data_IF_955850530281
#
_entry.id   IF_955850530281
#
_cell.length_a   1.000
_cell.length_b   1.000
_cell.length_c   1.000
_cell.angle_alpha   90.00
_cell.angle_beta   90.00
_cell.angle_gamma   90.00
#
_symmetry.space_group_name_H-M   'P 1'
#
loop_
_entity.id
_entity.type
_entity.pdbx_description
1 polymer ?
#
# COMPACT_ATOMS: atom_id res chain seq x y z
N UNK A 1 11.02 -16.78 5.35
CA UNK A 1 9.37 -16.96 5.12
C UNK A 1 9.26 -17.61 3.68
N UNK A 2 8.34 -18.46 3.79
CA UNK A 2 7.91 -18.58 2.11
C UNK A 2 6.79 -17.73 1.45
N UNK A 3 6.42 -18.22 0.44
CA UNK A 3 5.57 -17.47 -0.98
C UNK A 3 3.79 -17.49 -0.10
N UNK A 4 3.56 -18.79 0.93
CA UNK A 4 2.44 -18.58 1.08
C UNK A 4 2.23 -18.11 2.31
N UNK A 5 2.83 -17.63 2.91
CA UNK A 5 3.44 -16.65 4.54
C UNK A 5 3.11 -16.13 4.19
N UNK A 6 3.56 -15.06 3.23
CA UNK A 6 3.84 -13.68 2.37
C UNK A 6 1.95 -13.24 2.29
N UNK A 7 1.55 -14.30 1.43
CA UNK A 7 0.02 -13.88 0.98
C UNK A 7 -0.77 -13.98 2.08
N UNK A 8 -0.76 -14.99 2.74
CA UNK A 8 -1.72 -15.04 3.96
C UNK A 8 -1.16 -13.67 5.26
N UNK A 9 0.05 -13.40 5.17
CA UNK A 9 0.12 -12.04 5.92
C UNK A 9 -0.42 -10.87 5.56
N UNK A 10 -0.03 -10.96 4.18
CA UNK A 10 -0.44 -9.53 3.29
C UNK A 10 -2.67 -9.23 3.46
N UNK A 11 -2.83 -10.23 3.01
CA UNK A 11 -3.94 -10.29 2.77
C UNK A 11 -4.91 -10.73 4.16
N UNK A 12 -4.37 -11.06 5.08
CA UNK A 12 -4.91 -11.16 6.63
C UNK A 12 -4.55 -9.77 7.08
N UNK A 13 -4.00 -9.11 6.53
CA UNK A 13 -3.93 -7.33 7.85
C UNK A 13 -4.44 -6.54 6.93
N UNK A 14 -4.30 -6.56 5.62
CA UNK A 14 -5.29 -6.06 4.60
C UNK A 14 -7.00 -6.19 5.10
N UNK A 15 -7.08 -7.01 5.52
CA UNK A 15 -8.75 -7.41 5.98
C UNK A 15 -9.27 -7.39 7.14
N UNK A 16 -8.35 -7.05 8.35
CA UNK A 16 -8.45 -7.27 9.37
C UNK A 16 -8.49 -5.89 9.68
N UNK A 17 -7.27 -4.94 8.79
CA UNK A 17 -7.32 -3.74 9.02
C UNK A 17 -8.83 -2.52 8.69
N UNK A 18 -8.93 -3.47 6.90
CA UNK A 18 -10.35 -3.16 6.84
C UNK A 18 -11.44 -2.74 7.62
N UNK A 19 -11.64 -4.19 8.13
CA UNK A 19 -12.65 -4.79 9.12
C UNK A 19 -12.50 -3.43 10.45
N UNK A 20 -11.63 -3.33 10.67
CA UNK A 20 -11.21 -2.79 12.35
C UNK A 20 -11.73 -0.81 11.66
N UNK A 21 -11.24 -0.44 10.94
CA UNK A 21 -11.42 1.18 10.56
C UNK A 21 -12.88 1.13 9.92
N UNK A 22 -13.41 0.19 9.15
CA UNK A 22 -15.05 0.56 8.84
C UNK A 22 -15.68 0.08 9.39
N UNK A 23 -15.82 -0.53 10.79
CA UNK A 23 -16.75 -0.90 11.94
C UNK A 23 -16.23 0.17 12.94
N UNK A 24 -15.06 0.89 13.35
CA UNK A 24 -14.73 2.13 14.11
C UNK A 24 -15.53 3.40 13.52
N UNK A 25 -15.49 3.64 12.09
CA UNK A 25 -15.45 5.06 11.63
C UNK A 25 -14.28 5.59 12.26
N UNK A 26 -13.25 4.97 12.31
CA UNK A 26 -11.99 5.76 12.78
C UNK A 26 -11.35 7.59 12.14
N UNK A 27 -11.64 6.83 11.07
CA UNK A 27 -10.74 7.60 10.07
C UNK A 27 -11.90 8.50 8.84
N UNK A 28 -13.24 8.26 9.03
CA UNK A 28 -13.89 8.60 8.60
C UNK A 28 -14.84 10.02 8.85
N UNK A 29 -15.13 10.56 7.66
CA UNK A 29 -15.94 12.15 7.65
C UNK A 29 -14.47 13.20 7.81
N UNK A 30 -13.25 13.32 8.21
CA UNK A 30 -12.59 13.83 8.32
C UNK A 30 -12.49 15.08 7.66
N UNK A 31 -12.89 16.50 8.54
CA UNK A 31 -12.84 18.02 7.71
C UNK A 31 -11.54 18.27 8.32
N UNK A 32 -10.70 18.51 9.01
CA UNK A 32 -9.41 18.80 9.42
C UNK A 32 -9.44 20.31 10.06
N UNK A 33 -10.23 19.29 11.41
CA UNK A 33 -10.35 20.16 12.50
C UNK A 33 -8.89 19.28 13.51
N UNK A 34 -8.89 20.28 14.76
CA UNK A 34 -7.94 20.11 15.74
C UNK A 34 -7.89 18.13 15.96
N UNK A 35 -8.99 17.25 15.73
CA UNK A 35 -9.32 16.40 16.45
C UNK A 35 -9.22 15.50 15.23
N UNK A 36 -9.55 15.72 14.21
CA UNK A 36 -8.77 15.48 12.37
C UNK A 36 -7.61 15.31 12.31
N UNK A 37 -6.56 15.66 13.45
CA UNK A 37 -4.96 16.02 13.20
C UNK A 37 -4.76 15.35 13.67
N UNK A 38 -5.14 14.83 14.98
CA UNK A 38 -4.96 13.10 16.00
C UNK A 38 -4.98 12.17 14.97
N UNK A 39 -6.37 11.88 14.23
CA UNK A 39 -6.90 10.77 13.21
C UNK A 39 -5.90 10.72 12.09
N UNK A 40 -5.78 11.97 11.42
CA UNK A 40 -5.00 12.19 10.40
C UNK A 40 -3.38 11.05 10.77
N UNK A 41 -2.55 11.32 12.70
CA UNK A 41 -1.38 11.14 12.70
C UNK A 41 -1.62 9.40 13.16
N UNK A 42 -2.32 9.20 13.75
CA UNK A 42 -3.18 7.53 13.71
C UNK A 42 -3.10 7.13 12.21
N UNK A 43 -3.65 7.28 11.56
CA UNK A 43 -3.70 6.92 10.22
C UNK A 43 -2.36 6.89 9.37
N UNK A 44 -1.82 7.54 9.58
CA UNK A 44 -0.30 7.76 8.48
C UNK A 44 0.32 6.68 9.78
N UNK A 45 0.41 6.95 11.07
CA UNK A 45 1.31 5.58 11.74
C UNK A 45 1.01 4.35 11.33
N UNK A 46 -0.45 4.06 11.70
CA UNK A 46 -1.20 2.60 10.91
C UNK A 46 -0.79 1.95 10.27
N UNK A 47 -1.08 2.96 8.67
CA UNK A 47 -0.72 2.80 7.36
C UNK A 47 1.05 2.48 6.78
N UNK A 48 1.43 3.24 7.83
CA UNK A 48 3.18 3.25 7.94
C UNK A 48 3.40 1.62 8.40
N UNK A 49 3.18 1.62 9.30
CA UNK A 49 3.55 0.24 10.33
C UNK A 49 3.24 -0.81 9.19
N UNK A 50 1.81 -0.53 8.51
CA UNK A 50 1.78 -1.91 7.85
C UNK A 50 2.31 -1.98 6.18
N UNK A 51 2.99 -0.58 6.12
CA UNK A 51 4.07 -0.51 5.33
C UNK A 51 5.33 -0.91 5.79
N UNK A 52 5.94 -0.95 6.96
CA UNK A 52 7.23 -1.34 7.49
C UNK A 52 6.85 -2.92 7.63
N UNK A 53 6.10 -3.17 8.01
CA UNK A 53 5.43 -5.00 8.16
C UNK A 53 5.65 -5.39 6.69
N UNK A 54 4.82 -4.80 5.76
CA UNK A 54 5.23 -5.81 3.82
C UNK A 54 6.32 -5.39 4.15
N UNK A 55 7.56 -4.63 4.21
CA UNK A 55 8.72 -4.92 3.98
C UNK A 55 9.73 -5.87 5.28
N UNK A 56 9.13 -6.19 6.27
CA UNK A 56 9.67 -6.93 7.11
C UNK A 56 9.57 -8.68 6.43
N UNK A 57 8.08 -8.77 6.28
CA UNK A 57 7.45 -9.96 5.38
C UNK A 57 8.46 -10.25 3.80
N UNK A 58 9.56 -9.76 3.52
CA UNK A 58 9.78 -9.40 2.30
C UNK A 58 10.49 -11.05 1.88
N UNK A 59 10.50 -11.65 1.08
CA UNK A 59 11.00 -12.74 0.55
C UNK A 59 12.45 -12.03 -0.22
N UNK A 60 13.64 -12.74 -0.17
CA UNK A 60 14.88 -11.82 -0.57
C UNK A 60 15.14 -12.95 -1.43
N UNK A 61 15.03 -12.33 -2.98
CA UNK A 61 15.32 -12.93 -4.12
C UNK A 61 16.75 -12.03 -4.72
N UNK A 62 18.03 -12.74 -4.67
CA UNK A 62 19.35 -12.24 -5.44
C UNK A 62 19.56 -10.98 -4.48
N UNK A 63 19.34 -10.11 -3.62
CA UNK A 63 19.31 -8.99 -3.50
C UNK A 63 18.48 -7.97 -3.98
N UNK A 64 17.04 -8.65 -4.18
CA UNK A 64 15.58 -7.98 -4.16
C UNK A 64 14.86 -8.67 -3.06
N UNK A 65 13.95 -7.41 -2.83
CA UNK A 65 13.07 -7.76 -1.81
C UNK A 65 11.81 -7.98 -2.50
N UNK A 66 10.75 -9.04 -2.48
CA UNK A 66 9.87 -9.40 -2.91
C UNK A 66 8.50 -8.98 -1.59
N UNK A 67 8.07 -7.64 -1.88
CA UNK A 67 7.38 -6.84 -0.78
C UNK A 67 6.06 -6.16 -1.56
N UNK A 68 5.58 -6.37 -0.05
CA UNK A 68 3.96 -5.70 -0.36
C UNK A 68 3.97 -4.27 0.64
N UNK A 69 4.82 -3.55 0.38
CA UNK A 69 4.58 -2.43 1.20
C UNK A 69 3.57 -1.42 0.77
N UNK A 70 3.95 -1.28 -0.89
CA UNK A 70 3.14 -0.11 -1.45
C UNK A 70 1.48 -0.41 -0.85
N UNK A 71 1.00 -1.70 -0.56
CA UNK A 71 -0.72 -1.55 0.00
C UNK A 71 -1.12 -0.53 0.96
N UNK A 72 0.10 -0.35 2.01
CA UNK A 72 -0.48 0.81 2.98
C UNK A 72 -0.54 1.97 2.74
N UNK A 73 0.17 2.40 2.08
CA UNK A 73 0.18 4.01 1.33
C UNK A 73 -0.80 3.80 0.34
N UNK A 74 -1.00 2.82 -0.47
CA UNK A 74 -2.78 2.94 -1.30
C UNK A 74 -3.96 2.82 -0.64
N UNK A 75 -3.91 2.27 0.40
CA UNK A 75 -5.02 2.16 1.54
C UNK A 75 -5.11 3.67 1.70
N UNK A 76 -4.16 3.97 2.57
CA UNK A 76 -4.23 5.40 3.47
C UNK A 76 -4.85 6.38 2.46
N UNK A 77 -3.76 6.49 1.09
CA UNK A 77 -4.30 7.46 0.00
C UNK A 77 -5.72 7.69 -0.92
N UNK A 78 -6.10 6.25 -0.89
CA UNK A 78 -7.02 5.72 -1.63
C UNK A 78 -8.80 6.21 -1.31
N UNK A 79 -8.07 6.16 0.17
CA UNK A 79 -9.45 6.07 0.89
C UNK A 79 -9.34 7.03 2.28
N UNK A 80 -8.52 8.08 2.34
CA UNK A 80 -8.43 8.56 3.65
C UNK A 80 -7.84 10.07 3.61
N UNK A 81 -7.19 9.93 1.82
CA UNK A 81 -6.57 11.05 1.78
C UNK A 81 -4.93 11.38 1.43
N UNK A 82 -4.30 12.83 0.62
CA UNK A 82 -3.16 12.50 0.40
C UNK A 82 -2.33 12.73 1.74
N UNK A 83 -2.73 12.96 2.80
CA UNK A 83 -1.93 13.50 3.77
C UNK A 83 -1.76 11.55 4.41
N UNK A 84 -2.66 11.21 4.85
CA UNK A 84 -2.43 9.64 5.28
C UNK A 84 -1.28 9.04 4.26
N UNK A 85 -1.61 8.72 3.24
CA UNK A 85 -0.94 8.31 1.79
C UNK A 85 0.52 8.28 1.77
N UNK A 86 0.60 9.84 1.56
CA UNK A 86 2.25 10.44 1.77
C UNK A 86 3.19 10.13 2.96
N UNK A 87 2.15 10.46 3.96
CA UNK A 87 2.76 9.96 5.41
C UNK A 87 2.86 8.51 5.99
N UNK A 88 2.00 7.84 5.48
CA UNK A 88 2.50 6.31 5.71
C UNK A 88 3.82 5.83 4.49
N UNK A 89 3.67 6.36 3.16
CA UNK A 89 4.94 6.14 2.01
C UNK A 89 6.23 6.70 2.79
N UNK A 90 6.35 7.95 3.16
CA UNK A 90 7.83 7.87 3.73
C UNK A 90 7.87 7.20 5.02
N UNK A 91 7.16 6.79 5.82
CA UNK A 91 7.42 5.83 6.88
C UNK A 91 8.02 4.56 5.88
N UNK A 92 7.14 4.14 4.95
CA UNK A 92 7.37 2.99 4.56
C UNK A 92 8.77 2.81 3.40
N UNK A 93 9.05 4.68 2.89
CA UNK A 93 10.21 4.35 1.99
C UNK A 93 11.32 4.48 3.23
N UNK A 94 11.27 5.07 4.04
CA UNK A 94 12.24 5.59 5.43
C UNK A 94 13.16 4.02 5.23
N UNK A 95 12.56 3.26 6.03
CA UNK A 95 12.67 1.66 6.40
C UNK A 95 13.37 1.28 5.36
N UNK A 96 13.13 0.76 4.06
CA UNK A 96 13.57 0.44 2.92
C UNK A 96 14.69 0.66 2.46
N UNK A 97 14.89 2.38 2.89
CA UNK A 97 15.91 2.96 2.59
C UNK A 97 17.06 2.47 3.63
N UNK A 98 17.00 2.03 4.83
CA UNK A 98 17.90 1.93 5.73
C UNK A 98 17.89 0.34 5.26
N UNK A 99 17.54 -0.78 4.69
CA UNK A 99 17.59 -1.57 4.47
C UNK A 99 18.84 -1.76 3.34
N UNK A 100 19.24 -0.80 2.56
CA UNK A 100 20.45 -0.86 1.44
C UNK A 100 20.56 -1.88 0.51
N UNK A 101 21.15 -2.08 -0.42
CA UNK A 101 20.61 -3.06 -1.62
C UNK A 101 20.25 -2.59 -2.99
N UNK A 102 20.81 -3.21 -4.29
CA UNK A 102 20.70 -2.15 -5.46
C UNK A 102 19.18 -1.47 -6.11
N UNK A 103 18.25 -2.62 -4.90
CA UNK A 103 16.95 -1.74 -5.47
C UNK A 103 16.40 -0.51 -4.42
N UNK A 104 17.00 -0.26 -3.85
CA UNK A 104 16.42 0.98 -2.93
C UNK A 104 15.98 2.16 -3.21
N UNK A 105 16.18 2.93 -4.34
CA UNK A 105 16.11 3.51 -4.81
C UNK A 105 14.66 3.66 -5.31
N UNK A 106 14.32 2.57 -6.43
CA UNK A 106 13.37 2.39 -7.50
C UNK A 106 12.15 2.22 -6.66
N UNK A 107 12.64 1.35 -5.19
CA UNK A 107 11.18 0.78 -4.14
C UNK A 107 10.81 2.17 -3.41
N UNK A 108 12.05 3.15 -3.14
CA UNK A 108 11.39 4.02 -2.44
C UNK A 108 10.36 4.83 -3.06
N UNK A 109 10.98 4.86 -4.23
CA UNK A 109 10.56 5.93 -5.31
C UNK A 109 8.92 5.75 -5.37
N UNK A 110 8.98 4.58 -5.72
CA UNK A 110 7.78 3.46 -6.54
C UNK A 110 6.59 4.19 -4.87
N UNK A 111 7.05 3.17 -3.96
CA UNK A 111 5.84 3.43 -2.48
C UNK A 111 5.73 5.17 -2.53
N UNK A 112 6.54 6.33 -2.55
CA UNK A 112 6.19 7.41 -2.44
C UNK A 112 5.51 7.81 -3.26
N UNK A 113 5.96 7.25 -4.35
CA UNK A 113 4.72 7.51 -6.09
C UNK A 113 3.47 7.04 -5.47
N UNK A 114 3.31 5.88 -5.11
CA UNK A 114 2.18 5.05 -4.59
C UNK A 114 1.58 5.65 -3.50
N UNK A 115 1.77 6.15 -2.69
CA UNK A 115 1.21 6.99 -1.51
C UNK A 115 0.71 8.37 -1.85
N UNK A 116 1.40 9.57 -2.95
CA UNK A 116 1.21 10.44 -3.31
C UNK A 116 0.14 10.18 -4.37
N UNK A 117 0.21 9.36 -5.46
CA UNK A 117 -0.61 9.09 -6.61
C UNK A 117 -2.22 8.72 -5.82
N UNK A 118 -2.06 7.46 -5.11
CA UNK A 118 -3.12 7.58 -4.36
C UNK A 118 -4.10 8.56 -3.54
N UNK A 119 -3.31 9.50 -3.19
CA UNK A 119 -3.93 10.60 -2.33
C UNK A 119 -4.74 11.44 -3.33
N UNK A 120 -3.73 12.08 -4.45
CA UNK A 120 -4.04 12.85 -5.47
C UNK A 120 -5.42 12.63 -5.78
N UNK A 121 -5.61 10.81 -6.55
CA UNK A 121 -6.99 10.13 -7.07
C UNK A 121 -8.15 10.40 -5.76
N UNK A 122 -7.83 10.48 -4.72
CA UNK A 122 -8.54 10.65 -3.68
C UNK A 122 -9.16 12.00 -3.76
N UNK A 123 -8.53 13.04 -3.61
CA UNK A 123 -9.09 14.22 -3.86
C UNK A 123 -9.92 14.44 -5.13
N UNK A 124 -9.66 13.65 -6.32
CA UNK A 124 -10.43 14.42 -7.21
C UNK A 124 -11.84 13.72 -7.07
N UNK A 125 -11.43 12.11 -7.11
CA UNK A 125 -12.89 11.34 -7.29
C UNK A 125 -13.35 11.17 -6.30
N UNK A 126 -12.73 11.30 -4.62
CA UNK A 126 -13.75 10.40 -3.77
C UNK A 126 -14.44 9.76 -3.33
N UNK A 127 -16.13 10.07 -3.43
CA UNK A 127 -16.95 9.22 -3.48
C UNK A 127 -17.25 7.81 -4.48
N UNK A 128 -16.44 8.27 -6.47
CA UNK A 128 -16.43 7.74 -6.97
C UNK A 128 -15.55 6.26 -6.69
N UNK A 129 -14.94 6.44 -6.27
CA UNK A 129 -13.85 5.11 -6.24
C UNK A 129 -14.07 3.90 -5.08
N UNK A 130 -14.80 3.28 -6.23
CA UNK A 130 -15.16 2.07 -6.36
C UNK A 130 -13.85 1.28 -5.82
N UNK A 131 -14.32 -0.08 -5.37
CA UNK A 131 -13.55 -1.23 -4.89
C UNK A 131 -13.17 -1.65 -6.05
N UNK A 132 -13.77 -2.32 -7.10
CA UNK A 132 -12.64 -2.27 -8.40
C UNK A 132 -11.95 -1.03 -9.59
N UNK A 133 -12.18 0.33 -8.66
CA UNK A 133 -10.75 1.33 -9.55
C UNK A 133 -10.11 1.33 -8.49
N UNK A 134 -10.45 1.09 -6.92
CA UNK A 134 -9.61 0.96 -6.34
C UNK A 134 -8.09 -0.21 -6.56
N UNK A 135 -8.27 -1.11 -6.97
CA UNK A 135 -8.03 -2.57 -7.46
C UNK A 135 -6.81 -2.21 -8.98
N UNK A 136 -7.52 -1.34 -9.07
CA UNK A 136 -7.03 -1.30 -10.53
C UNK A 136 -5.71 -0.19 -10.67
N UNK A 137 -6.26 1.20 -9.88
CA UNK A 137 -5.13 1.58 -9.54
C UNK A 137 -3.85 0.98 -8.74
N UNK A 138 -4.53 0.46 -7.73
CA UNK A 138 -3.02 -0.43 -7.71
C UNK A 138 -2.26 -1.28 -8.44
N UNK A 139 -2.98 -1.70 -9.29
CA UNK A 139 -2.65 -3.15 -10.40
C UNK A 139 -1.46 -1.55 -11.39
N UNK A 140 -2.33 -0.64 -11.68
CA UNK A 140 -1.46 0.24 -12.37
C UNK A 140 0.04 1.03 -11.55
N UNK A 141 -0.17 1.23 -10.67
CA UNK A 141 1.04 1.65 -9.48
C UNK A 141 2.13 0.61 -9.42
N UNK A 142 1.87 -0.40 -9.20
CA UNK A 142 2.56 -1.78 -9.17
C UNK A 142 3.17 -1.86 -10.20
N UNK A 143 2.86 -1.52 -11.43
CA UNK A 143 3.42 -1.75 -12.78
C UNK A 143 4.24 -0.30 -12.76
N UNK A 144 3.93 0.48 -12.57
CA UNK A 144 5.01 2.33 -12.46
C UNK A 144 6.10 1.70 -11.52
N UNK A 145 5.67 0.50 -10.23
CA UNK A 145 6.76 0.10 -9.18
C UNK A 145 8.20 -0.70 -10.53
N UNK A 146 7.17 -1.49 -11.02
CA UNK A 146 8.28 -2.89 -12.24
C UNK A 146 8.74 -2.03 -13.46
N UNK A 147 8.29 -0.80 -14.03
CA UNK A 147 9.20 -0.08 -14.78
C UNK A 147 10.12 0.70 -14.18
N UNK A 148 9.86 1.51 -12.93
CA UNK A 148 11.22 2.52 -12.02
C UNK A 148 12.35 0.86 -11.55
N UNK A 149 11.78 -0.40 -11.36
CA UNK A 149 13.18 -1.14 -11.05
C UNK A 149 13.87 -1.24 -12.11
N UNK A 150 13.23 -0.96 -13.52
CA UNK A 150 13.79 -1.91 -15.09
C UNK A 150 15.05 -0.56 -15.19
N UNK A 151 14.46 0.69 -14.62
CA UNK A 151 15.63 1.88 -15.17
C UNK A 151 16.12 2.27 -14.13
N UNK A 152 15.83 2.70 -13.33
CA UNK A 152 16.72 2.84 -11.98
C UNK A 152 17.79 1.42 -11.36
N UNK A 153 17.95 0.43 -11.83
CA UNK A 153 18.68 -0.39 -10.86
C UNK A 153 19.84 -0.55 -12.13
N UNK A 154 20.80 -0.75 -11.29
CA UNK A 154 22.18 -1.25 -12.18
C UNK A 154 22.03 -2.07 -13.01
N UNK A 155 23.01 -2.49 -14.59
CA UNK A 155 22.83 -3.43 -15.01
C UNK A 155 21.92 -4.55 -15.13
N UNK A 156 20.95 -3.96 -15.71
CA UNK A 156 19.91 -4.26 -16.03
C UNK A 156 19.27 -5.40 -15.13
N UNK A 157 19.95 -5.72 -13.67
CA UNK A 157 19.40 -6.45 -12.90
C UNK A 157 17.68 -6.21 -12.47
N UNK A 158 16.92 -4.98 -12.94
CA UNK A 158 15.88 -4.73 -12.87
C UNK A 158 15.22 -5.71 -13.55
N UNK A 159 15.57 -5.59 -14.71
CA UNK A 159 14.87 -6.60 -15.44
C UNK A 159 15.03 -8.01 -15.32
N UNK A 160 16.36 -8.47 -15.25
CA UNK A 160 16.24 -10.07 -14.52
C UNK A 160 15.44 -10.11 -13.25
N UNK A 161 14.70 -9.46 -12.47
CA UNK A 161 14.65 -9.43 -11.69
C UNK A 161 12.83 -9.55 -11.78
N UNK A 162 12.15 -9.45 -12.69
CA UNK A 162 11.03 -8.98 -13.25
C UNK A 162 11.02 -10.44 -14.30
N UNK A 163 11.64 -10.63 -14.60
CA UNK A 163 11.90 -12.22 -15.84
C UNK A 163 12.13 -13.18 -15.37
N UNK A 164 13.13 -13.48 -14.57
CA UNK A 164 13.91 -14.44 -13.73
C UNK A 164 12.95 -15.13 -12.70
N UNK A 165 12.60 -14.02 -11.89
CA UNK A 165 11.89 -14.06 -10.38
C UNK A 165 10.65 -14.07 -10.44
N UNK A 166 9.92 -14.27 -9.26
CA UNK A 166 8.64 -14.19 -8.94
C UNK A 166 8.63 -13.31 -8.68
N UNK A 167 9.67 -12.03 -8.50
CA UNK A 167 9.40 -10.63 -7.71
C UNK A 167 8.43 -9.60 -8.51
N UNK A 168 8.80 -9.63 -9.72
CA UNK A 168 7.92 -8.96 -10.97
C UNK A 168 6.14 -9.42 -10.49
N UNK A 169 5.55 -10.68 -10.94
CA UNK A 169 4.56 -11.11 -10.61
C UNK A 169 3.96 -11.01 -9.48
N UNK A 170 4.76 -11.43 -8.75
CA UNK A 170 4.63 -11.52 -6.58
C UNK A 170 3.84 -9.30 -6.82
N UNK A 171 4.49 -8.97 -6.89
CA UNK A 171 4.47 -7.82 -6.63
C UNK A 171 3.25 -6.92 -7.48
N UNK A 172 2.66 -7.06 -8.85
CA UNK A 172 1.93 -6.80 -9.37
C UNK A 172 0.48 -7.91 -9.00
N UNK A 173 0.40 -8.84 -8.46
CA UNK A 173 -0.62 -9.48 -7.99
C UNK A 173 -1.07 -9.23 -6.66
N UNK A 174 -0.01 -9.55 -5.77
CA UNK A 174 -0.37 -9.19 -4.54
C UNK A 174 -0.64 -8.07 -3.58
N UNK A 175 -0.02 -6.88 -4.07
CA UNK A 175 -0.64 -5.12 -3.80
C UNK A 175 -1.81 -5.26 -4.37
N UNK A 176 -2.29 -5.52 -5.45
CA UNK A 176 -3.69 -5.15 -6.11
C UNK A 176 -4.72 -5.95 -5.04
N UNK A 177 -4.37 -7.19 -4.96
CA UNK A 177 -4.90 -8.29 -4.60
C UNK A 177 -5.20 -7.93 -2.85
N UNK A 178 -4.10 -7.43 -1.98
CA UNK A 178 -4.46 -6.55 -0.93
C UNK A 178 -5.43 -5.19 -1.17
N UNK A 179 -5.24 -4.08 -1.78
CA UNK A 179 -5.87 -2.98 -2.17
C UNK A 179 -7.71 -3.65 -2.25
N UNK A 180 -7.84 -5.00 -2.86
CA UNK A 180 -9.61 -5.47 -3.56
C UNK A 180 -9.87 -5.70 -1.92
N UNK A 181 -8.77 -6.54 -1.02
CA UNK A 181 -9.76 -7.52 -0.19
C UNK A 181 -9.57 -6.07 0.80
N UNK A 182 -8.84 -5.45 1.49
CA UNK A 182 -8.55 -3.78 2.29
C UNK A 182 -10.21 -2.70 2.04
N UNK A 183 -10.12 -2.74 0.72
CA UNK A 183 -11.63 -2.25 0.09
C UNK A 183 -12.76 -2.35 0.27
N UNK A 184 -12.36 -3.50 0.39
CA UNK A 184 -13.85 -4.33 0.68
C UNK A 184 -14.65 -5.04 1.37
N UNK A 185 -13.68 -5.04 2.51
CA UNK A 185 -13.76 -5.27 3.83
C UNK A 185 -14.42 -3.29 5.04
N UNK A 186 -13.34 -2.89 4.17
CA UNK A 186 -13.83 -1.61 4.59
C UNK A 186 -15.06 -0.94 4.38
N UNK A 187 -15.33 -1.27 3.37
CA UNK A 187 -16.66 -0.46 2.94
C UNK A 187 -18.00 -1.81 3.14
N UNK A 188 -17.48 -3.02 3.15
CA UNK A 188 -18.85 -3.90 3.71
C UNK A 188 -19.02 -3.50 5.20
N UNK A 189 -18.05 -3.56 5.95
CA UNK A 189 -17.97 -3.41 7.57
C UNK A 189 -18.37 -1.72 7.79
N UNK A 190 -18.36 -0.71 6.92
CA UNK A 190 -19.09 0.89 7.48
C UNK A 190 -20.86 0.69 6.94
N UNK A 191 -20.59 0.01 6.01
CA UNK A 191 -22.51 -0.63 5.42
C UNK A 191 -22.93 -1.33 6.97
N UNK A 192 -22.37 -2.14 7.37
CA UNK A 192 -23.10 -2.98 7.77
C UNK A 192 -23.02 -2.55 9.48
N UNK A 193 -22.29 -1.57 9.63
CA UNK A 193 -22.63 -0.29 10.98
C UNK A 193 -23.50 0.69 10.41
N UNK A 194 -23.86 1.28 9.22
CA UNK A 194 -24.57 2.40 8.74
C UNK A 194 -26.16 1.99 8.85
N UNK A 195 -26.32 0.33 8.91
CA UNK A 195 -27.51 -0.29 8.60
C UNK A 195 -28.16 -0.45 10.11
N UNK A 196 -27.36 -0.46 11.13
CA UNK A 196 -27.66 -0.36 12.64
C UNK A 196 -28.09 0.74 12.90
N UNK A 197 -28.14 1.82 12.60
CA UNK A 197 -28.26 3.22 13.18
C UNK A 197 -30.27 3.54 12.48
#
# INVERSE_FOLDING_TARGET
MDFITLIGVNLGFAALLGIAIGRSGLLDNMKGDFTDWIRYSIGIVLFGIMSLLGSIASIQYEGALLNVRDGGPIYGGLWFGPIIGIGAAIIGAAYRFSLGGATVVPCCLATIIAGLVSGIIWYFFREKITVVIATLIALALSLVHMVLLIFLTPNNFGWYLITETPTGIGIVTLVPLSVLIFSWCYLRSKEAVAKKK
#
